data_IF_508158926592
#
_entry.id   IF_508158926592
#
_cell.length_a   1.000
_cell.length_b   1.000
_cell.length_c   1.000
_cell.angle_alpha   90.00
_cell.angle_beta   90.00
_cell.angle_gamma   90.00
#
_symmetry.space_group_name_H-M   'P 1'
#
loop_
_entity.id
_entity.type
_entity.pdbx_description
1 polymer ?
#
# COMPACT_ATOMS: atom_id res chain seq x y z
N UNK A 1 41.23 56.41 7.49
CA UNK A 1 41.79 55.17 8.28
C UNK A 1 41.53 53.65 7.78
N UNK A 2 41.87 53.05 6.93
CA UNK A 2 43.35 52.21 7.28
C UNK A 2 43.13 51.29 8.28
N UNK A 3 42.14 50.25 8.14
CA UNK A 3 42.65 49.05 8.66
C UNK A 3 42.75 47.51 7.40
N UNK A 4 43.85 47.08 7.38
CA UNK A 4 44.33 46.11 6.72
C UNK A 4 43.98 44.58 7.64
N UNK A 5 43.01 43.62 7.04
CA UNK A 5 44.39 42.41 7.75
C UNK A 5 44.06 41.27 6.47
N UNK A 6 45.47 40.60 5.96
CA UNK A 6 45.65 39.52 5.54
C UNK A 6 45.02 38.42 6.48
N UNK A 7 44.52 37.80 5.64
CA UNK A 7 44.89 36.05 6.27
C UNK A 7 44.62 34.80 4.83
N UNK A 8 45.60 34.68 4.35
CA UNK A 8 46.39 33.56 4.61
C UNK A 8 45.89 32.18 3.78
N UNK A 9 45.96 31.93 2.41
CA UNK A 9 45.95 30.38 2.12
C UNK A 9 46.56 29.68 2.43
N UNK A 10 46.63 28.64 3.36
CA UNK A 10 46.94 27.49 3.39
C UNK A 10 46.40 26.50 2.42
N UNK A 11 47.87 25.68 1.45
CA UNK A 11 47.23 24.84 0.81
C UNK A 11 47.57 23.41 1.69
N UNK A 12 46.70 22.94 2.02
CA UNK A 12 46.81 21.20 3.06
C UNK A 12 46.80 20.35 2.03
N UNK A 13 48.11 19.90 1.20
CA UNK A 13 48.01 18.61 0.71
C UNK A 13 49.13 17.48 1.96
N UNK A 14 48.04 16.24 2.01
CA UNK A 14 48.15 15.37 2.59
C UNK A 14 47.91 14.55 1.87
N UNK A 15 47.89 13.46 1.40
CA UNK A 15 49.12 12.84 1.69
C UNK A 15 47.99 11.45 2.02
N UNK A 16 47.37 10.72 1.60
CA UNK A 16 46.61 9.39 1.16
C UNK A 16 47.58 8.18 0.86
N UNK A 17 48.55 7.29 1.70
CA UNK A 17 49.10 6.30 1.81
C UNK A 17 47.97 5.09 0.89
N UNK A 18 48.46 4.61 -0.28
CA UNK A 18 48.09 3.36 -0.26
C UNK A 18 48.32 2.13 0.50
N UNK A 19 48.07 1.47 1.33
CA UNK A 19 48.40 0.14 1.85
C UNK A 19 47.10 -0.46 2.87
N UNK A 20 46.12 -0.56 2.59
CA UNK A 20 45.14 -1.79 3.07
C UNK A 20 44.76 -2.69 1.70
N UNK A 21 45.08 -4.34 2.30
CA UNK A 21 44.26 -5.07 1.48
C UNK A 21 42.86 -5.01 1.13
N UNK A 22 42.71 -4.16 -0.31
CA UNK A 22 41.59 -4.67 -0.79
C UNK A 22 41.10 -6.06 -0.78
N UNK A 23 40.01 -6.55 -0.53
CA UNK A 23 39.26 -7.69 -0.71
C UNK A 23 38.47 -7.30 -2.16
N UNK A 24 39.26 -7.45 -3.35
CA UNK A 24 38.44 -7.17 -4.37
C UNK A 24 37.36 -8.32 -4.56
N UNK A 25 36.52 -7.22 -4.39
CA UNK A 25 35.16 -7.30 -5.00
C UNK A 25 34.46 -6.61 -6.55
N UNK A 26 35.50 -7.16 -7.48
CA UNK A 26 34.96 -6.95 -8.61
C UNK A 26 34.26 -8.14 -8.78
N UNK A 27 32.88 -7.77 -9.56
CA UNK A 27 32.25 -6.65 -10.85
C UNK A 27 30.72 -6.47 -10.73
N UNK A 28 30.05 -5.88 -9.54
CA UNK A 28 28.23 -5.19 -9.52
C UNK A 28 28.48 -4.27 -10.67
N UNK A 29 28.33 -4.30 -12.14
CA UNK A 29 28.13 -3.34 -12.83
C UNK A 29 26.73 -2.81 -12.50
N UNK A 30 26.45 -1.14 -12.88
CA UNK A 30 25.04 -0.70 -12.65
C UNK A 30 24.01 -1.46 -13.42
N UNK A 31 23.14 -2.46 -13.34
CA UNK A 31 22.25 -2.84 -14.63
C UNK A 31 21.88 -4.15 -13.62
N UNK A 32 20.54 -4.16 -13.33
CA UNK A 32 19.60 -5.70 -12.80
C UNK A 32 19.68 -6.98 -14.23
N UNK A 33 21.11 -7.11 -14.81
CA UNK A 33 20.95 -8.37 -15.14
C UNK A 33 20.88 -9.11 -14.07
N UNK A 34 19.96 -10.59 -14.58
CA UNK A 34 19.65 -11.48 -13.62
C UNK A 34 21.21 -12.40 -13.53
N UNK A 35 21.68 -12.75 -12.59
CA UNK A 35 23.02 -13.91 -12.00
C UNK A 35 22.47 -15.22 -12.73
N UNK A 36 22.79 -14.92 -14.13
CA UNK A 36 22.94 -16.43 -14.67
C UNK A 36 24.63 -16.62 -14.67
N UNK A 37 25.14 -17.24 -13.88
CA UNK A 37 26.68 -17.72 -13.76
C UNK A 37 27.02 -17.42 -14.92
N UNK A 38 28.03 -17.08 -15.61
CA UNK A 38 28.75 -17.29 -17.28
C UNK A 38 29.21 -18.35 -16.89
N UNK A 39 29.52 -19.41 -16.27
CA UNK A 39 31.05 -20.08 -16.26
C UNK A 39 30.20 -21.92 -16.64
N UNK A 40 28.70 -21.36 -17.23
CA UNK A 40 28.72 -23.14 -18.35
C UNK A 40 27.35 -22.87 -19.29
N UNK A 41 28.23 -22.28 -20.56
CA UNK A 41 27.69 -22.06 -21.42
C UNK A 41 26.91 -23.36 -22.34
N UNK A 42 25.94 -23.65 -21.84
CA UNK A 42 24.98 -24.63 -22.44
C UNK A 42 23.51 -24.54 -22.12
N UNK A 43 22.62 -24.05 -22.24
CA UNK A 43 20.84 -23.80 -22.58
C UNK A 43 20.07 -22.41 -22.09
N UNK A 44 20.05 -21.81 -22.46
CA UNK A 44 19.04 -20.91 -22.65
C UNK A 44 19.06 -20.08 -20.72
N UNK A 45 19.92 -19.32 -20.71
CA UNK A 45 19.11 -18.30 -19.70
C UNK A 45 17.64 -17.50 -19.81
N UNK A 46 17.16 -18.20 -19.93
CA UNK A 46 14.97 -17.50 -19.67
C UNK A 46 15.01 -17.06 -18.26
N UNK A 47 14.85 -15.88 -17.82
CA UNK A 47 14.30 -15.00 -16.61
C UNK A 47 13.94 -16.13 -15.81
N UNK A 48 14.03 -16.46 -14.66
CA UNK A 48 13.22 -17.19 -13.75
C UNK A 48 11.90 -16.58 -13.45
N UNK A 49 10.83 -17.11 -13.49
CA UNK A 49 9.34 -16.72 -13.40
C UNK A 49 9.12 -17.89 -12.29
N UNK A 50 8.59 -16.58 -11.60
CA UNK A 50 8.28 -17.19 -10.07
C UNK A 50 6.58 -18.00 -9.96
N UNK A 51 5.87 -16.90 -11.37
CA UNK A 51 4.34 -17.20 -11.41
C UNK A 51 4.15 -18.52 -12.26
N UNK A 52 4.97 -18.75 -13.37
CA UNK A 52 4.98 -20.01 -14.13
C UNK A 52 5.53 -20.96 -13.88
N UNK A 53 6.47 -21.07 -12.94
CA UNK A 53 7.83 -21.52 -12.55
C UNK A 53 8.90 -21.83 -14.11
N UNK A 54 9.21 -21.19 -14.46
CA UNK A 54 9.98 -21.08 -15.51
C UNK A 54 11.55 -20.88 -15.38
N UNK A 55 12.43 -21.18 -15.80
CA UNK A 55 13.49 -20.68 -16.58
C UNK A 55 14.31 -21.73 -15.47
N UNK A 56 13.96 -22.31 -14.88
CA UNK A 56 14.85 -22.97 -13.60
C UNK A 56 15.30 -24.54 -14.12
N UNK A 57 16.14 -24.82 -13.03
CA UNK A 57 16.48 -26.88 -13.78
C UNK A 57 15.64 -27.39 -13.27
N UNK A 58 15.19 -28.58 -13.35
CA UNK A 58 13.89 -29.28 -13.22
C UNK A 58 13.80 -29.69 -11.90
N UNK A 59 15.31 -29.79 -11.04
CA UNK A 59 15.06 -29.76 -9.30
C UNK A 59 15.12 -28.57 -8.82
N UNK A 60 14.76 -27.54 -9.30
CA UNK A 60 14.40 -26.11 -8.88
C UNK A 60 13.42 -25.36 -9.39
N UNK A 61 13.18 -24.32 -8.40
CA UNK A 61 12.05 -23.60 -8.63
C UNK A 61 12.14 -21.94 -8.63
N UNK A 62 11.64 -21.62 -8.97
CA UNK A 62 11.87 -19.91 -9.08
C UNK A 62 10.96 -19.28 -8.02
N UNK A 63 12.03 -18.55 -6.75
CA UNK A 63 11.54 -18.07 -5.43
C UNK A 63 12.58 -17.22 -5.55
N UNK A 64 12.09 -16.38 -4.56
CA UNK A 64 12.21 -14.98 -3.65
C UNK A 64 13.67 -15.59 -2.74
N UNK A 65 14.59 -14.72 -3.42
CA UNK A 65 15.84 -14.61 -1.99
C UNK A 65 16.24 -13.39 -1.60
N UNK A 66 16.59 -13.60 -0.04
CA UNK A 66 16.98 -12.23 0.20
C UNK A 66 18.40 -12.11 0.10
N UNK A 67 19.03 -11.03 -0.05
CA UNK A 67 20.48 -10.35 -1.44
C UNK A 67 20.87 -10.34 -0.28
N UNK A 68 20.70 -9.27 1.05
CA UNK A 68 20.95 -8.75 1.91
C UNK A 68 20.54 -9.07 3.01
N UNK A 69 21.09 -8.60 4.86
CA UNK A 69 20.54 -8.72 5.95
C UNK A 69 19.71 -7.61 6.30
N UNK A 70 19.48 -6.73 5.52
CA UNK A 70 18.54 -5.17 6.03
C UNK A 70 17.28 -6.22 6.68
N UNK A 71 16.71 -5.00 7.04
CA UNK A 71 15.11 -5.52 7.66
C UNK A 71 13.82 -4.42 7.42
N UNK A 72 13.08 -4.58 6.15
CA UNK A 72 13.28 -5.78 5.48
C UNK A 72 14.29 -6.46 4.85
N UNK A 73 14.41 -7.70 4.42
CA UNK A 73 15.77 -8.12 3.80
C UNK A 73 15.16 -7.54 2.08
N UNK A 74 16.05 -6.67 1.16
CA UNK A 74 16.07 -6.62 0.16
C UNK A 74 16.51 -8.18 -0.69
N UNK A 75 15.63 -8.62 -1.49
CA UNK A 75 15.60 -9.59 -2.55
C UNK A 75 15.54 -9.70 -3.82
N UNK A 76 15.80 -10.86 -4.65
CA UNK A 76 15.76 -10.90 -5.87
C UNK A 76 15.19 -11.92 -6.14
N UNK A 77 14.75 -12.37 -7.20
CA UNK A 77 13.84 -13.44 -7.95
C UNK A 77 15.18 -14.22 -8.60
N UNK A 78 15.10 -15.32 -8.17
CA UNK A 78 16.06 -16.86 -8.18
C UNK A 78 15.54 -18.17 -8.95
N UNK A 79 16.68 -18.94 -9.16
CA UNK A 79 16.36 -20.43 -9.26
C UNK A 79 16.86 -20.91 -7.66
N UNK A 80 16.11 -21.62 -7.00
CA UNK A 80 16.62 -22.24 -5.58
C UNK A 80 16.06 -23.87 -5.26
N UNK A 81 16.62 -24.60 -5.26
CA UNK A 81 16.35 -26.30 -5.04
C UNK A 81 15.19 -25.94 -4.74
N UNK A 82 14.39 -27.28 -4.96
CA UNK A 82 12.79 -27.30 -4.31
C UNK A 82 12.97 -28.26 -3.00
N UNK A 83 12.33 -26.82 -2.39
CA UNK A 83 12.26 -27.34 -0.39
C UNK A 83 11.31 -28.80 -0.27
N UNK A 84 11.29 -29.22 0.65
CA UNK A 84 10.13 -30.42 0.94
C UNK A 84 9.00 -29.88 1.90
N UNK A 85 9.10 -28.47 2.08
CA UNK A 85 8.12 -27.74 3.00
C UNK A 85 6.54 -27.82 2.16
N UNK A 86 5.23 -27.84 2.90
CA UNK A 86 4.40 -28.08 1.87
C UNK A 86 3.74 -26.48 2.44
N UNK A 87 3.22 -26.04 1.68
CA UNK A 87 2.23 -24.87 1.87
C UNK A 87 1.47 -24.81 3.02
N UNK A 88 1.32 -23.99 3.76
CA UNK A 88 0.56 -23.77 5.39
C UNK A 88 1.86 -24.49 6.40
N UNK A 89 2.88 -25.30 5.79
CA UNK A 89 3.76 -25.70 7.18
C UNK A 89 4.73 -24.71 7.08
N UNK A 90 5.14 -24.45 8.51
CA UNK A 90 6.59 -24.02 8.78
C UNK A 90 7.68 -24.15 8.00
N UNK A 91 8.32 -22.83 7.57
CA UNK A 91 9.72 -22.66 7.03
C UNK A 91 10.69 -21.64 7.63
N UNK A 92 11.74 -21.75 6.37
CA UNK A 92 12.95 -21.07 7.16
C UNK A 92 13.45 -20.41 5.84
N UNK A 93 13.65 -19.20 6.21
CA UNK A 93 15.08 -18.89 5.19
C UNK A 93 16.51 -19.21 5.81
N UNK A 94 17.55 -19.46 5.04
CA UNK A 94 18.81 -19.69 5.22
C UNK A 94 19.79 -17.93 5.31
N UNK A 95 20.83 -18.32 5.39
CA UNK A 95 21.29 -16.82 5.75
C UNK A 95 21.11 -16.20 4.37
N UNK A 96 21.33 -14.65 4.47
CA UNK A 96 21.20 -13.69 3.13
C UNK A 96 22.93 -14.05 2.14
N UNK A 97 22.22 -13.67 0.84
CA UNK A 97 23.45 -14.30 -0.17
C UNK A 97 23.10 -15.57 -0.97
N UNK A 98 23.79 -16.38 -0.92
CA UNK A 98 23.94 -17.57 -1.83
C UNK A 98 22.36 -18.61 -1.11
N UNK A 99 22.65 -18.97 -0.15
CA UNK A 99 21.95 -19.17 0.71
C UNK A 99 20.24 -18.85 1.19
N UNK A 100 20.28 -17.79 1.02
CA UNK A 100 19.44 -16.54 1.22
C UNK A 100 17.80 -17.20 0.65
N UNK A 101 17.13 -18.11 0.36
CA UNK A 101 16.48 -18.87 -0.36
C UNK A 101 15.53 -19.78 0.94
N UNK A 102 14.32 -20.12 0.67
CA UNK A 102 13.46 -20.65 1.99
C UNK A 102 13.55 -22.31 1.33
N UNK A 103 12.87 -22.95 2.19
CA UNK A 103 13.17 -24.25 2.03
C UNK A 103 11.32 -24.88 1.84
N UNK A 104 10.43 -23.81 0.84
CA UNK A 104 9.27 -23.96 0.80
C UNK A 104 9.57 -25.30 -0.58
N UNK A 105 8.06 -25.84 -1.06
CA UNK A 105 7.97 -26.55 -2.28
C UNK A 105 7.94 -25.31 -3.41
N UNK A 106 7.65 -26.26 -4.46
CA UNK A 106 7.72 -25.74 -5.78
C UNK A 106 6.24 -24.70 -5.99
N UNK A 107 6.25 -23.43 -6.35
CA UNK A 107 5.24 -22.69 -6.34
C UNK A 107 5.00 -22.19 -4.90
N UNK A 108 5.73 -22.10 -3.80
CA UNK A 108 5.74 -21.45 -3.09
C UNK A 108 6.54 -20.72 -2.58
N UNK A 109 6.78 -19.53 -1.28
CA UNK A 109 7.37 -19.52 -0.50
C UNK A 109 7.37 -18.98 0.71
N UNK A 110 8.41 -18.96 1.68
CA UNK A 110 8.86 -18.59 2.86
C UNK A 110 7.65 -17.28 3.59
N UNK A 111 7.01 -17.17 4.04
CA UNK A 111 6.40 -15.68 5.08
C UNK A 111 6.03 -15.25 6.18
N UNK A 112 6.57 -14.99 6.69
CA UNK A 112 5.96 -15.18 8.28
C UNK A 112 6.19 -16.50 9.00
N UNK A 113 7.57 -17.04 8.92
CA UNK A 113 7.80 -18.18 8.91
C UNK A 113 7.01 -19.55 8.53
N UNK A 114 6.17 -19.37 7.85
CA UNK A 114 4.90 -20.24 6.76
C UNK A 114 5.04 -20.23 5.70
N UNK A 115 4.85 -21.38 4.73
CA UNK A 115 4.88 -21.29 3.01
C UNK A 115 3.70 -20.93 3.08
N UNK A 116 3.52 -20.07 2.20
CA UNK A 116 2.62 -19.24 1.39
C UNK A 116 2.89 -19.78 -0.27
N UNK A 117 1.37 -20.02 -0.87
CA UNK A 117 1.53 -20.48 -2.11
C UNK A 117 1.47 -19.42 -2.69
N UNK A 118 2.63 -19.09 -4.24
CA UNK A 118 2.68 -17.64 -4.84
C UNK A 118 1.38 -17.80 -5.41
N UNK A 119 0.82 -16.64 -5.91
CA UNK A 119 0.07 -16.05 -6.88
C UNK A 119 0.24 -15.00 -7.71
N UNK A 120 -0.56 -14.43 -9.05
CA UNK A 120 -0.61 -13.52 -9.43
C UNK A 120 -1.65 -12.79 -8.91
N UNK A 121 -1.03 -11.59 -8.69
CA UNK A 121 -2.15 -10.64 -7.65
C UNK A 121 -2.98 -9.74 -9.04
N UNK A 122 -2.62 -10.16 -10.42
CA UNK A 122 -3.56 -9.15 -11.35
C UNK A 122 -4.69 -9.96 -12.07
N UNK A 123 -4.61 -11.13 -11.04
CA UNK A 123 -5.84 -12.26 -11.43
C UNK A 123 -5.27 -13.19 -12.16
N UNK A 124 -4.48 -13.25 -12.38
CA UNK A 124 -3.68 -14.40 -13.37
C UNK A 124 -3.93 -16.16 -12.81
N UNK A 125 -2.68 -16.57 -13.32
CA UNK A 125 -2.02 -18.03 -13.11
C UNK A 125 -0.88 -18.17 -12.51
N UNK A 126 -0.64 -18.86 -11.11
CA UNK A 126 -1.41 -19.34 -10.42
C UNK A 126 -2.71 -18.22 -9.74
N UNK A 127 -3.69 -18.85 -9.04
CA UNK A 127 -4.58 -17.66 -8.21
C UNK A 127 -4.77 -18.76 -6.83
N UNK A 128 -5.46 -18.50 -6.00
CA UNK A 128 -5.79 -18.46 -4.36
C UNK A 128 -6.51 -19.60 -4.40
N UNK A 129 -7.01 -20.77 -3.89
CA UNK A 129 -7.98 -21.22 -2.94
C UNK A 129 -8.87 -20.20 -2.63
N UNK A 130 -10.17 -20.87 -2.59
CA UNK A 130 -11.23 -19.92 -2.20
C UNK A 130 -11.42 -18.99 -1.19
N UNK A 131 -10.49 -19.46 -0.34
CA UNK A 131 -10.50 -18.54 1.40
C UNK A 131 -9.27 -17.72 1.37
N UNK A 132 -8.32 -18.20 0.41
CA UNK A 132 -7.00 -17.37 0.49
C UNK A 132 -7.16 -15.81 -0.77
N UNK A 133 -7.02 -15.02 -0.60
CA UNK A 133 -6.62 -13.71 -1.89
C UNK A 133 -5.37 -13.98 -1.66
N UNK A 134 -4.87 -13.61 -3.46
CA UNK A 134 -3.71 -13.03 -3.81
C UNK A 134 -3.26 -11.80 -3.03
N UNK A 135 -2.09 -11.38 -2.29
CA UNK A 135 -2.00 -10.31 -1.84
C UNK A 135 -0.67 -10.05 -1.99
N UNK A 136 0.11 -8.38 -1.70
CA UNK A 136 1.46 -8.38 -2.09
C UNK A 136 2.03 -8.26 -0.60
N UNK A 137 2.75 -8.46 -0.54
CA UNK A 137 3.88 -9.25 0.65
C UNK A 137 4.78 -7.89 0.57
N UNK A 138 5.07 -6.92 1.17
CA UNK A 138 6.31 -6.39 1.97
C UNK A 138 7.40 -6.74 1.17
N UNK A 139 8.57 -5.81 0.44
CA UNK A 139 9.64 -6.28 0.07
C UNK A 139 9.91 -7.83 -0.70
N UNK A 140 8.76 -8.38 -1.34
CA UNK A 140 8.65 -9.56 -1.66
C UNK A 140 8.09 -9.55 -3.43
N UNK A 141 9.09 -10.01 -4.20
CA UNK A 141 8.91 -9.83 -5.35
C UNK A 141 8.77 -8.80 -6.55
N UNK A 142 9.35 -7.82 -5.50
CA UNK A 142 9.27 -6.47 -5.87
C UNK A 142 10.52 -5.62 -5.60
N UNK A 143 11.30 -5.11 -6.27
CA UNK A 143 12.68 -4.20 -5.74
C UNK A 143 11.95 -3.14 -4.44
N UNK A 144 12.81 -3.02 -3.65
CA UNK A 144 12.38 -2.11 -2.37
C UNK A 144 12.78 -0.85 -3.10
N UNK A 145 11.82 0.07 -3.08
CA UNK A 145 11.90 1.52 -3.60
C UNK A 145 11.31 1.54 -5.47
N UNK A 146 11.15 0.14 -5.96
CA UNK A 146 10.64 0.30 -7.46
C UNK A 146 9.24 0.66 -7.52
N UNK A 147 9.19 1.02 -9.04
CA UNK A 147 7.58 2.09 -9.12
C UNK A 147 7.35 0.82 -9.93
N UNK A 148 7.90 -0.01 -10.68
CA UNK A 148 7.48 -1.49 -11.48
C UNK A 148 6.64 -1.96 -10.07
N UNK A 149 5.43 -2.64 -10.60
CA UNK A 149 4.30 -3.64 -9.61
C UNK A 149 5.32 -4.94 -9.97
N UNK A 150 5.35 -5.56 -8.12
CA UNK A 150 5.83 -6.78 -8.07
C UNK A 150 5.08 -7.86 -9.02
N UNK A 151 6.19 -8.95 -9.34
CA UNK A 151 5.53 -9.36 -10.42
C UNK A 151 4.55 -10.76 -9.86
N UNK A 152 4.48 -10.78 -8.35
CA UNK A 152 3.78 -11.71 -8.13
C UNK A 152 2.86 -11.47 -6.44
N UNK A 153 2.37 -12.32 -5.94
CA UNK A 153 1.92 -11.79 -4.78
C UNK A 153 1.61 -13.39 -4.05
N UNK A 154 1.51 -13.44 -2.59
CA UNK A 154 1.46 -14.76 -2.08
C UNK A 154 -0.05 -14.84 -1.85
N UNK A 155 -0.74 -16.10 -1.14
CA UNK A 155 -2.01 -16.18 -0.78
C UNK A 155 -2.03 -16.26 0.52
N UNK A 156 -2.89 -15.40 0.93
CA UNK A 156 -2.99 -14.55 1.96
C UNK A 156 -4.77 -15.16 2.71
N UNK A 157 -4.31 -15.53 4.17
CA UNK A 157 -6.39 -15.38 4.79
C UNK A 157 -6.63 -14.15 4.20
N UNK A 158 -7.89 -13.57 4.04
CA UNK A 158 -8.62 -12.62 3.94
C UNK A 158 -9.24 -12.19 5.24
N UNK A 159 -8.75 -10.91 5.62
CA UNK A 159 -9.46 -10.38 6.85
C UNK A 159 -10.43 -9.49 6.79
N UNK A 160 -11.28 -9.07 7.94
CA UNK A 160 -12.54 -8.10 7.72
C UNK A 160 -11.93 -6.85 8.37
N UNK A 161 -12.16 -6.10 7.80
CA UNK A 161 -11.44 -5.20 8.23
C UNK A 161 -12.04 -4.49 9.60
N UNK A 162 -13.20 -4.48 10.09
CA UNK A 162 -14.35 -4.24 11.00
C UNK A 162 -13.91 -5.83 12.12
N UNK A 163 -13.94 -6.39 11.76
CA UNK A 163 -14.15 -7.63 12.74
C UNK A 163 -12.40 -8.47 13.20
N UNK A 164 -11.46 -7.75 12.04
CA UNK A 164 -10.15 -8.40 12.81
C UNK A 164 -9.35 -7.10 13.32
N UNK A 165 -9.70 -5.72 13.02
CA UNK A 165 -9.04 -4.60 13.80
C UNK A 165 -10.05 -4.70 15.19
N UNK A 166 -9.11 -3.58 15.95
CA UNK A 166 -10.39 -3.07 17.17
C UNK A 166 -10.36 -1.76 16.96
N UNK A 167 -11.46 -0.97 16.22
CA UNK A 167 -11.42 0.50 15.25
C UNK A 167 -12.21 1.16 16.32
N UNK A 168 -12.25 0.52 17.63
CA UNK A 168 -13.27 1.11 19.11
C UNK A 168 -12.75 1.40 20.10
N UNK A 169 -11.24 0.69 19.95
CA UNK A 169 -10.14 0.45 21.01
C UNK A 169 -10.68 -0.08 22.41
N UNK A 170 -12.25 -0.85 21.92
CA UNK A 170 -12.60 -2.02 22.81
C UNK A 170 -11.95 -2.63 23.69
N UNK A 171 -10.11 -3.09 22.91
CA UNK A 171 -9.73 -3.88 23.67
C UNK A 171 -10.07 -5.61 23.01
N UNK A 172 -11.01 -5.82 22.17
CA UNK A 172 -11.69 -6.83 21.50
C UNK A 172 -11.54 -7.18 19.74
N UNK A 173 -11.19 -7.68 19.16
CA UNK A 173 -11.49 -8.24 17.75
C UNK A 173 -12.33 -9.57 17.99
N UNK A 174 -13.45 -9.28 17.51
CA UNK A 174 -14.53 -10.59 17.57
C UNK A 174 -13.79 -11.03 16.03
N UNK A 175 -13.16 -10.85 15.21
CA UNK A 175 -13.22 -11.45 14.15
C UNK A 175 -11.80 -12.72 14.77
N UNK A 176 -11.32 -13.74 13.29
CA UNK A 176 -10.62 -14.81 14.31
C UNK A 176 -9.30 -15.07 12.57
N UNK A 177 -9.11 -13.95 11.73
CA UNK A 177 -8.18 -14.25 11.15
C UNK A 177 -6.80 -13.83 11.21
N UNK A 178 -6.54 -12.44 11.85
CA UNK A 178 -5.41 -11.92 12.40
C UNK A 178 -5.59 -12.41 13.77
N UNK A 179 -4.05 -12.70 14.05
CA UNK A 179 -3.35 -12.96 15.49
C UNK A 179 -3.83 -11.69 16.57
N UNK A 180 -3.52 -12.16 17.60
CA UNK A 180 -3.92 -10.93 18.92
C UNK A 180 -3.13 -9.94 18.35
N UNK A 181 -2.28 -9.78 17.99
CA UNK A 181 -0.98 -8.93 17.54
C UNK A 181 -1.11 -8.09 16.06
N UNK A 182 -1.63 -8.45 15.07
CA UNK A 182 -1.69 -8.10 13.94
C UNK A 182 -2.87 -7.04 13.59
N UNK A 183 -3.03 -6.20 12.71
CA UNK A 183 -4.41 -5.62 12.23
C UNK A 183 -4.15 -6.26 10.98
N UNK A 184 -5.77 -5.82 10.46
CA UNK A 184 -6.69 -6.16 8.85
C UNK A 184 -6.43 -4.92 8.41
N UNK A 185 -5.48 -4.89 7.05
CA UNK A 185 -4.76 -3.46 6.38
C UNK A 185 -5.33 -3.54 4.96
N UNK A 186 -5.32 -2.26 4.26
CA UNK A 186 -5.57 -2.66 3.03
C UNK A 186 -5.08 -1.30 2.22
N UNK A 187 -4.87 -2.12 0.90
CA UNK A 187 -3.77 -0.96 0.12
C UNK A 187 -4.91 -0.08 -1.38
N UNK A 188 -5.58 0.43 -0.53
CA UNK A 188 -6.84 1.08 -1.22
C UNK A 188 -5.79 2.35 -2.67
N UNK A 189 -4.68 2.78 -2.56
CA UNK A 189 -4.18 3.93 -3.10
C UNK A 189 -3.04 3.36 -3.89
N UNK A 190 -2.59 1.96 -4.17
CA UNK A 190 -1.39 1.44 -4.55
C UNK A 190 -1.87 0.90 -6.00
N UNK A 191 -0.92 0.51 -7.05
CA UNK A 191 -1.04 -0.07 -8.09
C UNK A 191 -1.40 -1.45 -8.38
N UNK A 192 -2.54 -1.76 -7.30
CA UNK A 192 -2.24 -3.32 -6.84
C UNK A 192 -4.15 -3.03 -6.54
N UNK A 193 -4.78 -2.54 -8.03
CA UNK A 193 -6.51 -2.54 -7.70
C UNK A 193 -7.24 -3.62 -8.58
N UNK A 194 -8.36 -4.33 -7.79
CA UNK A 194 -8.68 -4.30 -6.63
C UNK A 194 -8.10 -4.28 -4.90
N UNK A 195 -8.74 -3.80 -4.15
CA UNK A 195 -8.17 -3.72 -2.91
C UNK A 195 -8.33 -5.02 -2.07
N UNK A 196 -7.54 -5.30 -1.11
CA UNK A 196 -7.04 -6.12 -0.31
C UNK A 196 -6.33 -6.29 0.53
N UNK A 197 -7.35 -6.80 1.83
CA UNK A 197 -7.22 -6.83 2.88
C UNK A 197 -6.46 -8.09 4.00
N UNK A 198 -5.37 -7.93 4.23
CA UNK A 198 -4.26 -8.87 4.90
C UNK A 198 -4.27 -8.64 6.21
N UNK A 199 -3.51 -9.40 7.32
CA UNK A 199 -3.24 -9.52 8.48
C UNK A 199 -1.68 -8.91 8.29
N UNK A 200 -1.03 -7.44 9.44
CA UNK A 200 0.16 -7.45 9.31
C UNK A 200 0.23 -7.13 10.70
N UNK A 201 1.39 -7.32 11.48
CA UNK A 201 1.72 -7.06 12.22
C UNK A 201 2.07 -5.03 12.38
N UNK A 202 1.31 -4.19 12.99
CA UNK A 202 1.36 -3.03 13.16
C UNK A 202 2.68 -2.70 13.48
N UNK A 203 3.91 -1.27 12.80
CA UNK A 203 4.52 -0.97 12.84
C UNK A 203 4.55 0.14 14.12
N UNK A 204 3.38 0.59 13.85
CA UNK A 204 3.70 2.22 15.05
C UNK A 204 1.79 2.29 15.35
N UNK A 205 1.84 3.06 16.79
CA UNK A 205 0.80 3.00 16.95
C UNK A 205 0.08 4.35 16.65
N UNK A 206 -0.06 4.89 15.52
CA UNK A 206 -0.35 6.36 14.89
C UNK A 206 -2.22 5.94 14.68
N UNK A 207 -2.75 7.07 15.13
CA UNK A 207 -4.02 7.43 14.95
C UNK A 207 -4.50 8.27 14.10
N UNK A 208 -5.81 8.08 13.80
CA UNK A 208 -5.94 9.94 13.12
C UNK A 208 -5.23 10.43 13.13
N UNK A 209 -4.87 11.16 11.92
CA UNK A 209 -3.49 12.60 11.99
C UNK A 209 -2.21 12.23 11.19
N UNK A 210 -1.31 13.28 11.01
CA UNK A 210 -0.15 13.27 10.23
C UNK A 210 1.02 12.09 11.14
N UNK A 211 1.50 11.32 10.30
CA UNK A 211 2.53 10.76 10.73
C UNK A 211 4.64 10.69 10.15
N UNK A 212 4.72 11.16 10.50
CA UNK A 212 6.84 11.30 9.54
C UNK A 212 7.24 9.12 9.52
N UNK A 213 7.61 9.35 8.21
CA UNK A 213 7.90 8.35 8.18
C UNK A 213 8.28 7.55 6.61
N UNK A 214 8.99 6.47 6.76
CA UNK A 214 8.37 5.69 5.43
C UNK A 214 6.94 4.84 5.58
N UNK A 215 6.14 4.74 4.47
CA UNK A 215 4.82 4.59 4.18
C UNK A 215 4.77 3.51 4.06
N UNK A 216 4.47 2.47 5.29
CA UNK A 216 3.60 1.00 4.97
C UNK A 216 2.42 0.72 5.40
N UNK A 217 1.82 -0.22 4.69
CA UNK A 217 0.16 -0.62 4.91
C UNK A 217 -0.06 -0.70 6.05
N UNK A 218 0.94 -1.12 7.06
CA UNK A 218 0.78 -1.72 8.40
C UNK A 218 1.55 -0.31 9.42
N UNK A 219 1.78 0.64 8.45
CA UNK A 219 1.99 1.98 9.49
C UNK A 219 1.26 2.82 10.26
N UNK A 220 0.24 2.38 9.90
CA UNK A 220 -0.69 2.92 11.28
C UNK A 220 -1.29 2.11 12.26
N UNK A 221 -2.43 2.30 13.29
CA UNK A 221 -2.44 1.22 14.34
C UNK A 221 -3.99 0.72 13.78
N UNK A 222 -4.34 -0.67 14.18
CA UNK A 222 -5.42 -1.43 13.82
C UNK A 222 -6.44 -0.69 13.61
N UNK A 223 -7.40 -0.57 12.37
CA UNK A 223 -8.46 0.27 12.17
C UNK A 223 -8.01 1.68 11.64
N UNK A 224 -7.25 1.97 11.30
CA UNK A 224 -6.87 2.91 10.25
C UNK A 224 -5.60 2.72 9.45
N UNK A 225 -5.70 3.41 8.16
CA UNK A 225 -5.03 3.22 6.88
C UNK A 225 -4.49 4.19 6.98
N UNK A 226 -2.80 3.78 6.15
CA UNK A 226 -1.76 4.82 5.74
C UNK A 226 -2.31 5.44 4.35
N UNK A 227 -2.31 7.06 4.61
CA UNK A 227 -2.92 7.65 3.20
C UNK A 227 -2.16 8.65 2.85
N UNK A 228 -1.50 9.08 1.74
CA UNK A 228 -0.16 9.69 1.47
C UNK A 228 -1.02 10.75 1.28
N UNK A 229 -0.09 11.54 1.98
CA UNK A 229 -0.88 13.03 2.37
C UNK A 229 0.06 14.39 1.53
N UNK A 230 0.54 13.85 0.62
CA UNK A 230 1.96 14.81 -0.70
C UNK A 230 1.61 14.30 -1.94
N UNK A 231 2.63 14.94 -2.60
CA UNK A 231 3.10 14.77 -3.87
C UNK A 231 3.68 13.66 -3.68
N UNK A 232 4.10 13.34 -5.23
CA UNK A 232 4.63 12.02 -5.41
C UNK A 232 5.98 12.71 -4.99
N UNK A 233 6.40 11.54 -4.47
CA UNK A 233 7.76 11.78 -3.74
C UNK A 233 7.65 12.11 -1.97
N UNK A 234 6.23 12.63 -1.44
CA UNK A 234 6.14 12.69 -0.41
C UNK A 234 6.41 11.20 0.83
N UNK A 235 7.03 11.67 1.53
CA UNK A 235 7.10 10.87 2.54
C UNK A 235 6.19 10.72 3.47
N UNK A 236 5.35 11.97 3.62
CA UNK A 236 4.13 11.97 5.00
C UNK A 236 2.77 11.55 4.39
N UNK A 237 2.53 10.78 5.54
CA UNK A 237 1.35 9.96 5.51
C UNK A 237 0.59 10.39 6.57
N UNK A 238 -1.35 10.06 6.35
CA UNK A 238 -2.04 10.13 7.34
C UNK A 238 -2.47 9.14 7.83
N UNK A 239 -2.39 8.68 8.79
CA UNK A 239 -3.70 7.64 9.27
C UNK A 239 -4.98 8.18 9.34
N UNK A 240 -6.00 7.06 8.44
CA UNK A 240 -7.18 7.52 8.19
C UNK A 240 -8.07 6.72 9.24
N UNK A 241 -9.39 7.10 10.29
CA UNK A 241 -9.72 5.66 10.52
C UNK A 241 -10.80 4.83 9.26
N UNK A 242 -10.81 3.56 9.56
CA UNK A 242 -11.88 2.79 8.46
C UNK A 242 -13.48 3.22 9.17
N UNK A 243 -14.15 3.27 8.17
CA UNK A 243 -15.58 3.42 8.61
C UNK A 243 -16.76 3.06 7.85
N UNK A 244 -17.70 3.14 8.03
CA UNK A 244 -19.06 1.97 7.66
C UNK A 244 -19.59 3.08 6.47
N UNK A 245 -19.44 3.37 5.53
CA UNK A 245 -19.99 4.67 4.35
C UNK A 245 -21.58 4.53 4.17
N UNK A 246 -22.50 5.74 4.25
CA UNK A 246 -23.87 5.63 3.77
C UNK A 246 -23.68 6.77 2.81
N UNK A 247 -24.46 6.48 1.57
CA UNK A 247 -24.90 7.39 0.90
C UNK A 247 -25.23 8.73 1.50
N UNK A 248 -24.20 10.08 1.07
CA UNK A 248 -24.56 11.19 1.42
C UNK A 248 -24.26 12.40 0.06
N UNK A 249 -25.68 12.90 0.27
CA UNK A 249 -25.17 14.29 -1.12
C UNK A 249 -26.28 15.44 -0.68
N UNK A 250 -26.46 16.07 -1.58
CA UNK A 250 -27.40 17.64 -1.36
C UNK A 250 -28.89 16.93 -1.70
N UNK A 251 -29.43 17.45 -0.28
CA UNK A 251 -31.08 16.92 -0.44
C UNK A 251 -31.46 15.00 0.03
N UNK A 252 -30.09 14.43 1.01
CA UNK A 252 -29.70 13.23 1.11
C UNK A 252 -28.56 13.30 1.58
N UNK A 253 -28.84 14.02 3.16
CA UNK A 253 -28.08 14.16 4.05
C UNK A 253 -27.21 12.29 4.44
N UNK A 254 -27.99 11.28 3.97
CA UNK A 254 -27.93 9.80 4.37
C UNK A 254 -28.97 9.80 5.31
N UNK A 255 -29.58 8.24 5.33
CA UNK A 255 -30.38 8.00 6.42
C UNK A 255 -29.64 7.86 8.12
N UNK A 256 -28.06 7.85 7.91
CA UNK A 256 -27.60 8.28 8.88
C UNK A 256 -25.86 9.26 8.19
N UNK A 257 -25.34 9.79 8.79
CA UNK A 257 -25.19 11.89 8.65
C UNK A 257 -23.88 11.38 8.05
N UNK A 258 -23.38 12.06 7.24
CA UNK A 258 -22.24 12.50 6.29
C UNK A 258 -20.68 11.58 7.08
N UNK A 259 -20.80 11.08 7.79
CA UNK A 259 -19.52 10.69 8.68
C UNK A 259 -20.11 9.26 8.60
N UNK A 260 -20.54 8.67 8.28
CA UNK A 260 -20.98 6.88 8.11
C UNK A 260 -22.07 6.55 9.00
N UNK A 261 -21.97 5.14 9.20
CA UNK A 261 -22.98 4.24 9.80
C UNK A 261 -22.43 3.95 10.69
N UNK A 262 -22.92 3.88 12.15
CA UNK A 262 -22.22 3.36 13.66
C UNK A 262 -22.47 1.39 13.24
N UNK A 263 -21.33 1.28 14.29
CA UNK A 263 -20.66 1.75 14.90
C UNK A 263 -19.22 1.95 14.41
N UNK A 264 -19.18 2.63 12.96
CA UNK A 264 -18.00 2.41 12.41
C UNK A 264 -18.01 4.20 11.87
N UNK A 265 -18.73 4.98 12.55
CA UNK A 265 -18.95 6.67 12.03
C UNK A 265 -16.96 7.47 12.74
N UNK A 266 -17.15 8.47 11.79
CA UNK A 266 -15.77 9.34 11.73
C UNK A 266 -16.35 10.57 12.62
N UNK A 267 -16.19 9.47 14.45
CA UNK A 267 -16.45 10.57 15.53
C UNK A 267 -15.76 9.71 16.55
N UNK A 268 -15.72 10.60 17.76
CA UNK A 268 -15.05 10.12 19.31
C UNK A 268 -15.78 9.05 19.56
N UNK A 269 -17.10 8.52 19.34
CA UNK A 269 -17.73 7.65 20.30
C UNK A 269 -17.44 6.10 19.11
N UNK A 270 -17.17 6.28 18.05
CA UNK A 270 -17.20 5.22 17.31
C UNK A 270 -16.00 4.62 16.23
N UNK A 271 -15.41 5.44 16.55
CA UNK A 271 -13.63 5.25 16.33
C UNK A 271 -12.64 5.98 17.31
N UNK A 272 -11.37 5.34 17.43
CA UNK A 272 -10.22 5.76 18.46
C UNK A 272 -9.99 7.44 17.85
N UNK A 273 -8.88 7.96 18.61
CA UNK A 273 -8.52 9.53 17.83
C UNK A 273 -8.72 10.33 18.03
N UNK A 274 -8.92 11.75 17.48
CA UNK A 274 -9.82 12.99 17.86
C UNK A 274 -10.02 13.21 16.19
N UNK A 275 -11.26 13.53 15.98
CA UNK A 275 -12.19 13.76 15.10
C UNK A 275 -12.32 15.24 14.25
N UNK A 276 -12.33 16.00 13.54
CA UNK A 276 -13.18 17.41 13.02
C UNK A 276 -14.30 17.02 13.68
N UNK A 277 -15.17 18.57 13.68
CA UNK A 277 -16.42 18.67 13.42
C UNK A 277 -17.19 17.76 12.39
N UNK A 278 -18.68 17.14 12.64
CA UNK A 278 -18.86 16.43 11.77
C UNK A 278 -19.23 17.39 10.51
N UNK A 279 -18.61 17.11 9.12
CA UNK A 279 -18.91 18.00 8.05
C UNK A 279 -20.42 18.28 7.92
N UNK A 280 -21.39 19.25 7.40
CA UNK A 280 -22.32 19.45 7.39
C UNK A 280 -22.55 20.85 5.81
N UNK A 281 -23.46 20.74 5.15
CA UNK A 281 -23.54 22.01 4.45
C UNK A 281 -23.12 23.19 4.16
N UNK A 282 -23.27 23.31 5.97
CA UNK A 282 -22.61 24.73 6.53
C UNK A 282 -21.30 24.69 7.21
N UNK A 283 -20.56 23.78 7.25
CA UNK A 283 -19.35 23.21 7.91
C UNK A 283 -18.76 22.33 7.21
N UNK A 284 -17.20 22.36 6.78
CA UNK A 284 -16.29 21.52 6.86
C UNK A 284 -15.94 20.65 7.56
N UNK A 285 -14.89 19.51 7.62
CA UNK A 285 -15.62 18.20 8.79
C UNK A 285 -15.13 17.24 8.32
N UNK A 286 -15.17 16.04 9.33
CA UNK A 286 -14.96 14.14 8.80
C UNK A 286 -16.44 13.67 8.16
N UNK A 287 -16.15 13.55 6.81
CA UNK A 287 -16.90 12.60 6.37
C UNK A 287 -16.30 10.86 6.24
N UNK A 288 -16.95 9.84 6.13
CA UNK A 288 -17.01 8.77 5.57
C UNK A 288 -17.11 8.14 4.39
N UNK A 289 -15.86 8.25 3.20
CA UNK A 289 -16.19 8.30 2.15
C UNK A 289 -15.57 6.65 1.70
N UNK A 290 -16.47 5.99 0.90
CA UNK A 290 -16.17 5.03 0.26
C UNK A 290 -14.89 4.31 -0.43
N UNK A 291 -14.81 3.33 0.10
CA UNK A 291 -12.91 2.86 -0.46
C UNK A 291 -13.04 2.83 -2.11
N UNK A 292 -13.86 2.33 -2.82
CA UNK A 292 -14.07 2.25 -4.10
C UNK A 292 -13.39 3.14 -4.94
N UNK A 293 -13.67 4.96 -4.52
CA UNK A 293 -12.94 5.69 -5.04
C UNK A 293 -11.82 5.80 -4.91
N UNK A 294 -10.78 5.27 -4.41
CA UNK A 294 -9.27 4.69 -4.44
C UNK A 294 -9.09 3.43 -5.40
N UNK A 295 -10.23 3.00 -5.49
CA UNK A 295 -9.81 1.99 -6.50
C UNK A 295 -10.06 1.84 -8.11
N UNK A 296 -10.33 2.79 -8.55
CA UNK A 296 -10.46 3.97 -9.86
C UNK A 296 -9.16 3.56 -10.41
N UNK A 297 -8.25 3.48 -11.40
CA UNK A 297 -7.11 3.41 -12.36
C UNK A 297 -7.37 4.74 -12.67
N UNK A 298 -5.96 4.56 -13.36
CA UNK A 298 -5.34 6.18 -14.35
C UNK A 298 -6.49 6.64 -15.78
N UNK A 299 -7.11 5.57 -16.04
CA UNK A 299 -7.85 5.85 -17.23
C UNK A 299 -9.69 5.62 -16.52
N UNK A 300 -9.65 5.67 -15.51
CA UNK A 300 -11.08 5.73 -14.80
C UNK A 300 -11.86 4.56 -14.71
N UNK A 301 -11.67 3.78 -14.77
CA UNK A 301 -11.91 2.50 -14.56
C UNK A 301 -12.08 1.32 -13.27
N UNK A 302 -13.32 1.33 -12.54
CA UNK A 302 -13.20 0.82 -11.10
C UNK A 302 -12.72 -0.63 -11.37
N UNK A 303 -12.06 -0.68 -10.39
CA UNK A 303 -11.99 -2.27 -10.01
C UNK A 303 -12.14 -2.48 -8.82
N UNK A 304 -13.61 -3.17 -8.64
CA UNK A 304 -14.48 -3.48 -7.22
C UNK A 304 -13.67 -4.54 -6.53
N UNK A 305 -13.24 -4.20 -5.13
CA UNK A 305 -13.01 -5.28 -4.46
C UNK A 305 -14.46 -5.82 -3.94
N UNK A 306 -14.67 -6.82 -2.63
CA UNK A 306 -15.42 -7.13 -2.10
C UNK A 306 -15.67 -6.02 -1.38
N UNK A 307 -15.02 -5.00 -1.01
CA UNK A 307 -15.17 -3.96 0.08
C UNK A 307 -15.17 -2.35 -0.34
N UNK A 308 -15.39 -2.71 -1.96
CA UNK A 308 -15.42 -1.21 -2.52
C UNK A 308 -16.71 -0.34 -2.27
N UNK A 309 -17.92 -0.86 -1.62
CA UNK A 309 -19.16 -0.27 -1.04
C UNK A 309 -19.79 -1.04 0.25
N UNK A 310 -18.24 -0.92 1.04
CA UNK A 310 -19.03 -1.66 2.26
C UNK A 310 -18.06 -1.39 3.25
N UNK A 311 -16.52 -0.83 3.08
CA UNK A 311 -15.29 -0.20 3.62
C UNK A 311 -15.61 1.26 2.89
N UNK A 312 -15.09 1.97 3.89
CA UNK A 312 -14.67 3.72 3.91
C UNK A 312 -13.96 3.74 4.92
N UNK A 313 -12.99 5.72 4.58
CA UNK A 313 -12.35 5.93 5.52
C UNK A 313 -12.64 7.80 5.82
N UNK A 314 -12.28 7.83 7.09
CA UNK A 314 -12.52 8.99 7.46
C UNK A 314 -11.74 10.45 6.98
N UNK A 315 -12.07 11.02 6.35
CA UNK A 315 -11.84 11.96 5.60
C UNK A 315 -12.37 13.14 6.69
N UNK A 316 -10.94 13.81 6.38
CA UNK A 316 -11.19 15.40 6.82
C UNK A 316 -11.31 16.73 5.87
N UNK A 317 -12.35 17.07 5.47
CA UNK A 317 -12.60 17.76 4.24
C UNK A 317 -11.86 19.34 4.41
N UNK A 318 -11.93 19.83 5.67
CA UNK A 318 -10.60 21.01 5.71
C UNK A 318 -9.46 21.05 5.44
N UNK A 319 -8.64 20.09 5.71
CA UNK A 319 -7.31 19.20 5.15
C UNK A 319 -7.19 19.10 4.14
N UNK A 320 -7.99 17.94 3.55
CA UNK A 320 -7.73 17.81 2.33
C UNK A 320 -8.29 18.78 1.38
N UNK A 321 -7.27 18.58 0.16
CA UNK A 321 -7.85 19.79 -1.02
C UNK A 321 -7.60 18.71 -2.45
N UNK A 322 -8.55 19.20 -3.62
CA UNK A 322 -8.72 18.74 -4.74
C UNK A 322 -8.25 19.35 -5.75
N UNK A 323 -7.40 18.49 -6.82
CA UNK A 323 -7.18 19.60 -7.84
C UNK A 323 -8.03 20.22 -8.88
N UNK A 324 -8.58 21.39 -8.45
CA UNK A 324 -9.57 22.07 -9.26
C UNK A 324 -9.57 22.43 -10.26
N UNK A 325 -8.33 23.16 -10.75
CA UNK A 325 -8.18 23.41 -11.73
C UNK A 325 -7.19 22.98 -12.70
N UNK A 326 -7.43 21.55 -12.59
CA UNK A 326 -7.10 20.60 -13.61
C UNK A 326 -5.16 20.59 -14.42
N UNK A 327 -4.35 20.83 -13.24
CA UNK A 327 -2.92 21.42 -13.96
C UNK A 327 -2.11 20.25 -13.28
N UNK A 328 -3.26 19.20 -12.28
CA UNK A 328 -2.58 17.81 -12.23
C UNK A 328 -1.25 18.37 -11.02
N UNK A 329 -1.38 19.34 -10.06
CA UNK A 329 -0.35 19.71 -9.13
C UNK A 329 -1.55 19.87 -8.04
N UNK A 330 -1.74 19.24 -6.33
CA UNK A 330 -2.30 20.19 -5.35
C UNK A 330 -1.39 21.39 -4.63
N UNK A 331 -2.28 22.43 -4.89
CA UNK A 331 -1.31 23.36 -4.50
C UNK A 331 -2.25 24.63 -3.51
N UNK A 332 -2.06 26.00 -2.73
CA UNK A 332 -2.57 27.01 -2.68
C UNK A 332 -4.28 27.13 -3.51
N UNK A 333 -4.00 27.25 -4.59
CA UNK A 333 -4.65 27.56 -5.40
C UNK A 333 -6.11 26.75 -5.58
N UNK A 334 -5.72 25.57 -5.03
CA UNK A 334 -6.91 24.19 -5.18
C UNK A 334 -8.15 24.07 -4.27
N UNK A 335 -9.40 24.21 -4.40
CA UNK A 335 -10.15 24.13 -3.54
C UNK A 335 -10.27 23.25 -2.79
N UNK A 336 -10.58 23.56 -1.63
CA UNK A 336 -10.67 22.36 0.02
C UNK A 336 -11.65 21.31 -0.80
N UNK A 337 -11.57 20.18 -0.17
CA UNK A 337 -12.43 19.11 -0.96
C UNK A 337 -14.11 19.47 -0.15
N UNK A 338 -15.40 19.75 -1.07
CA UNK A 338 -16.42 20.13 -0.56
C UNK A 338 -17.22 18.62 0.61
N UNK A 339 -17.96 19.38 1.39
CA UNK A 339 -18.64 18.07 2.05
C UNK A 339 -19.75 17.20 1.01
N UNK A 340 -19.80 16.16 1.59
CA UNK A 340 -20.63 14.81 0.75
C UNK A 340 -22.39 15.75 0.92
N UNK A 341 -22.96 16.67 2.07
CA UNK A 341 -24.03 16.65 1.76
C UNK A 341 -24.26 18.11 0.93
N UNK A 342 -23.07 19.05 0.53
CA UNK A 342 -23.13 19.71 -0.19
C UNK A 342 -23.14 19.58 -2.10
N UNK A 343 -22.85 18.40 -2.12
CA UNK A 343 -22.62 18.22 -3.37
C UNK A 343 -24.22 17.35 -3.90
N UNK A 344 -24.66 17.65 -5.08
CA UNK A 344 -25.69 17.29 -5.94
C UNK A 344 -25.06 15.82 -6.34
N UNK A 345 -26.11 14.54 -6.03
CA UNK A 345 -26.30 13.57 -6.53
C UNK A 345 -25.84 13.70 -8.28
N UNK A 346 -26.40 14.10 -9.21
CA UNK A 346 -26.49 14.39 -10.62
C UNK A 346 -26.48 15.93 -10.46
N UNK A 347 -25.01 16.18 -11.64
CA UNK A 347 -25.13 17.82 -11.84
C UNK A 347 -25.69 17.82 -13.59
N UNK A 348 -25.99 18.85 -13.91
CA UNK A 348 -26.26 18.74 -15.31
C UNK A 348 -25.43 19.94 -16.02
N UNK A 349 -24.75 20.51 -15.21
CA UNK A 349 -23.70 21.38 -15.67
C UNK A 349 -22.27 21.45 -15.75
N UNK A 350 -21.92 19.78 -15.88
CA UNK A 350 -20.51 19.40 -15.59
C UNK A 350 -19.91 19.51 -15.01
N UNK A 351 -20.55 20.53 -13.15
CA UNK A 351 -19.75 20.34 -12.14
C UNK A 351 -19.74 19.29 -11.25
N UNK A 352 -18.87 19.64 -10.02
CA UNK A 352 -18.85 18.07 -9.36
C UNK A 352 -20.39 17.57 -8.65
N UNK A 353 -19.66 16.09 -8.18
CA UNK A 353 -20.93 15.44 -7.82
C UNK A 353 -20.49 14.87 -6.58
N UNK A 354 -21.39 14.11 -5.67
CA UNK A 354 -21.30 13.23 -4.70
C UNK A 354 -20.17 12.03 -4.76
N UNK A 355 -20.60 11.70 -5.87
CA UNK A 355 -19.26 10.30 -6.57
C UNK A 355 -18.64 11.18 -7.25
N UNK A 356 -18.27 11.76 -7.65
CA UNK A 356 -16.94 12.18 -7.66
C UNK A 356 -15.53 12.26 -6.55
N UNK A 357 -16.46 11.99 -5.25
CA UNK A 357 -15.94 12.51 -4.10
C UNK A 357 -15.87 10.98 -3.32
N UNK A 358 -16.35 9.93 -4.19
CA UNK A 358 -17.07 8.58 -3.14
C UNK A 358 -17.47 8.90 -1.81
N UNK A 359 -19.09 9.64 -2.21
CA UNK A 359 -19.56 9.76 -0.93
C UNK A 359 -21.16 9.18 -1.05
N UNK A 360 -21.13 8.71 -2.23
CA UNK A 360 -22.15 7.45 -2.81
C UNK A 360 -21.41 6.00 -3.07
N UNK A 361 -22.43 4.79 -2.51
CA UNK A 361 -21.90 3.49 -3.15
C UNK A 361 -21.50 3.72 -4.80
N UNK A 362 -20.86 2.80 -5.17
CA UNK A 362 -20.52 2.89 -6.65
C UNK A 362 -21.26 2.20 -7.67
N UNK A 363 -22.68 1.57 -6.90
CA UNK A 363 -23.69 1.37 -8.15
C UNK A 363 -24.64 2.42 -8.08
N UNK A 364 -24.74 3.17 -7.15
CA UNK A 364 -25.28 4.69 -6.98
C UNK A 364 -24.65 5.63 -8.19
N UNK A 365 -23.49 5.84 -7.58
CA UNK A 365 -22.40 6.86 -8.76
C UNK A 365 -21.87 6.17 -10.15
N UNK A 366 -22.44 4.71 -10.56
CA UNK A 366 -22.50 4.09 -12.17
C UNK A 366 -23.27 4.55 -12.74
N UNK A 367 -24.32 4.68 -12.05
CA UNK A 367 -26.18 5.12 -12.49
C UNK A 367 -25.64 6.83 -13.55
N UNK A 368 -24.73 7.33 -12.81
CA UNK A 368 -24.57 8.69 -13.71
C UNK A 368 -23.56 8.52 -14.82
N UNK A 369 -23.14 7.87 -15.46
CA UNK A 369 -22.62 7.70 -16.34
C UNK A 369 -21.37 8.49 -17.13
N UNK A 370 -20.10 7.32 -16.80
CA UNK A 370 -18.68 8.02 -16.74
C UNK A 370 -18.20 8.27 -15.51
N UNK A 371 -17.45 7.57 -15.02
CA UNK A 371 -16.59 8.21 -13.82
C UNK A 371 -16.01 9.33 -14.47
N UNK A 372 -15.68 10.35 -13.96
CA UNK A 372 -14.75 11.44 -14.81
C UNK A 372 -13.37 10.80 -14.28
N UNK A 373 -12.11 11.01 -15.53
CA UNK A 373 -11.13 11.44 -14.29
C UNK A 373 -11.38 11.85 -13.22
N UNK A 374 -11.15 11.42 -11.73
CA UNK A 374 -11.43 11.72 -10.80
C UNK A 374 -10.40 12.79 -9.70
N UNK A 375 -10.79 14.29 -9.42
CA UNK A 375 -9.92 14.63 -9.12
C UNK A 375 -9.18 14.18 -7.89
N UNK A 376 -8.08 14.69 -8.43
CA UNK A 376 -6.25 14.18 -7.36
C UNK A 376 -7.02 14.51 -5.79
N UNK A 377 -7.18 14.09 -5.06
CA UNK A 377 -7.37 14.42 -3.23
C UNK A 377 -5.87 14.25 -2.69
N UNK A 378 -5.46 15.73 -1.94
CA UNK A 378 -4.19 15.34 -0.96
C UNK A 378 -4.30 16.15 0.15
N UNK A 379 -3.47 15.27 1.34
CA UNK A 379 -3.99 16.28 2.71
C UNK A 379 -2.94 17.55 2.27
N UNK A 380 -3.57 18.75 2.92
CA UNK A 380 -2.77 20.07 3.48
C UNK A 380 -0.89 19.47 3.74
#
# INVERSE_FOLDING_TARGET
>A
MRTWICALVVACQLGCRDDQPRAHIDDFGPGPDVICRADNVSASCEPCNPLLQTGCNTAERCTWFHADGSTPPIGIVGCAPIGPVMVGDACTFGEPGATGFDDCMLGAVCVDGTCRAICDHQGGTPTCPTELQCARERGLFGAVGSTSPPIAGVCTPVCDPFADNDPLGSGSKPGLQCTATEGCYGLPHTSGVPTTWQCETPLEPHVHGGAPGEVDIASCAPGYEPFLAGATGSLAFTCLAICTPGNAYLGNPGANQPNGIAPHACNTTDARGTFGPIATDATNGEHCMYSWRFEVDVLGQLHRSPTSDTVGFCVDHTTFRYDSNADEVIDSSDGTMPACSSLPLVNSTGGLTAADFGCVDSTTANAMSKLRKLPLIRAR
#
